data_IF_773001743588
#
_entry.id   IF_773001743588
#
_cell.length_a   1.000
_cell.length_b   1.000
_cell.length_c   1.000
_cell.angle_alpha   90.00
_cell.angle_beta   90.00
_cell.angle_gamma   90.00
#
_symmetry.space_group_name_H-M   'P 1'
#
loop_
_entity.id
_entity.type
_entity.pdbx_description
1 polymer ?
#
# COMPACT_ATOMS: atom_id res chain seq x y z
N UNK A 1 -26.56 -32.01 -55.89
CA UNK A 1 -26.07 -32.04 -54.83
C UNK A 1 -26.10 -33.33 -54.13
N UNK A 2 -25.14 -34.02 -53.90
CA UNK A 2 -24.80 -35.24 -53.32
C UNK A 2 -25.58 -35.22 -52.32
N UNK A 3 -26.07 -36.70 -51.44
CA UNK A 3 -26.64 -36.63 -50.33
C UNK A 3 -25.82 -36.65 -49.01
N UNK A 4 -24.70 -36.66 -49.50
CA UNK A 4 -23.21 -36.54 -48.30
C UNK A 4 -23.18 -35.31 -47.83
N UNK A 5 -23.01 -34.66 -48.91
CA UNK A 5 -22.85 -32.77 -48.84
C UNK A 5 -24.24 -32.42 -48.23
N UNK A 6 -25.23 -32.64 -48.41
CA UNK A 6 -26.30 -31.86 -47.58
C UNK A 6 -26.27 -32.77 -46.08
N UNK A 7 -25.99 -34.05 -45.93
CA UNK A 7 -25.61 -33.98 -44.27
C UNK A 7 -24.47 -33.44 -44.18
N UNK A 8 -23.72 -33.29 -44.93
CA UNK A 8 -22.17 -32.89 -44.15
C UNK A 8 -22.67 -31.38 -43.74
N UNK A 9 -23.20 -30.45 -44.54
CA UNK A 9 -23.82 -29.24 -44.70
C UNK A 9 -24.62 -29.12 -43.16
N UNK A 10 -26.07 -30.08 -42.85
CA UNK A 10 -26.70 -30.12 -41.51
C UNK A 10 -25.82 -30.59 -39.97
N UNK A 11 -24.71 -31.32 -40.35
CA UNK A 11 -23.91 -31.63 -39.45
C UNK A 11 -23.05 -30.47 -38.47
N UNK A 12 -22.63 -29.64 -39.94
CA UNK A 12 -22.05 -28.53 -39.06
C UNK A 12 -23.05 -27.74 -38.73
N UNK A 13 -23.47 -27.22 -39.49
CA UNK A 13 -24.90 -26.32 -38.65
C UNK A 13 -25.48 -26.90 -37.42
N UNK A 14 -26.02 -27.99 -37.02
CA UNK A 14 -26.35 -28.87 -35.89
C UNK A 14 -24.63 -28.68 -34.80
N UNK A 15 -23.33 -28.88 -35.36
CA UNK A 15 -22.86 -28.47 -34.23
C UNK A 15 -21.94 -26.97 -34.31
N UNK A 16 -22.33 -26.09 -34.26
CA UNK A 16 -22.34 -24.71 -34.98
C UNK A 16 -23.26 -24.31 -33.63
N UNK A 17 -24.43 -24.51 -34.01
CA UNK A 17 -26.27 -24.32 -33.15
C UNK A 17 -25.27 -25.17 -31.57
N UNK A 18 -25.11 -25.85 -31.98
CA UNK A 18 -24.58 -26.61 -30.06
C UNK A 18 -23.62 -25.92 -29.58
N UNK A 19 -22.83 -25.44 -30.68
CA UNK A 19 -21.48 -24.46 -29.67
C UNK A 19 -22.13 -23.57 -29.32
N UNK A 20 -22.76 -22.66 -29.90
CA UNK A 20 -23.42 -21.51 -29.63
C UNK A 20 -24.46 -21.58 -28.82
N UNK A 21 -24.98 -22.68 -28.41
CA UNK A 21 -26.45 -23.20 -27.06
C UNK A 21 -25.11 -23.48 -26.49
N UNK A 22 -24.15 -24.23 -26.38
CA UNK A 22 -23.03 -24.59 -25.47
C UNK A 22 -22.54 -23.36 -24.65
N UNK A 23 -22.53 -21.70 -25.21
CA UNK A 23 -21.79 -21.00 -24.80
C UNK A 23 -22.56 -21.09 -23.16
N UNK A 24 -22.55 -21.45 -22.55
CA UNK A 24 -23.26 -21.55 -20.93
C UNK A 24 -22.92 -19.67 -20.52
N UNK A 25 -23.28 -19.07 -20.33
CA UNK A 25 -24.33 -17.71 -19.89
C UNK A 25 -23.04 -17.92 -18.09
N UNK A 26 -21.27 -17.52 -17.95
CA UNK A 26 -20.41 -18.03 -17.29
C UNK A 26 -21.51 -16.98 -16.49
N UNK A 27 -21.74 -16.65 -15.13
CA UNK A 27 -22.33 -16.26 -14.70
C UNK A 27 -20.81 -14.96 -14.30
N UNK A 28 -20.95 -13.81 -14.01
CA UNK A 28 -19.69 -12.39 -14.13
C UNK A 28 -19.31 -13.39 -13.12
N UNK A 29 -18.00 -12.83 -12.73
CA UNK A 29 -17.27 -12.98 -11.69
C UNK A 29 -18.13 -12.36 -10.63
N UNK A 30 -17.89 -13.07 -9.26
CA UNK A 30 -17.88 -12.00 -8.09
C UNK A 30 -17.43 -10.84 -8.03
N UNK A 31 -18.28 -9.25 -8.02
CA UNK A 31 -17.00 -8.26 -7.71
C UNK A 31 -15.93 -8.30 -6.51
N UNK A 32 -15.33 -7.82 -7.09
CA UNK A 32 -14.03 -8.37 -5.79
C UNK A 32 -14.66 -7.32 -4.96
N UNK A 33 -13.85 -7.80 -3.67
CA UNK A 33 -13.88 -7.55 -2.35
C UNK A 33 -13.43 -6.33 -2.23
N UNK A 34 -13.75 -5.51 -1.68
CA UNK A 34 -12.90 -3.90 -1.68
C UNK A 34 -11.51 -4.15 -0.54
N UNK A 35 -10.34 -3.64 -1.58
CA UNK A 35 -9.32 -3.33 -0.70
C UNK A 35 -9.32 -3.09 0.59
N UNK A 36 -8.78 -3.70 1.74
CA UNK A 36 -8.99 -2.61 2.90
C UNK A 36 -7.69 -2.74 3.45
N UNK A 37 -7.11 -1.55 3.90
CA UNK A 37 -6.25 -0.92 3.92
C UNK A 37 -6.26 -0.56 5.40
N UNK A 38 -7.45 -0.12 6.15
CA UNK A 38 -7.40 0.69 7.72
C UNK A 38 -6.63 1.58 7.80
N UNK A 39 -6.38 1.72 8.71
CA UNK A 39 -5.41 3.04 8.84
C UNK A 39 -3.83 2.60 8.28
N UNK A 40 -3.92 4.20 7.98
CA UNK A 40 -2.39 4.13 7.21
C UNK A 40 -1.59 5.84 7.42
N UNK A 41 -0.09 5.34 7.68
CA UNK A 41 0.42 6.88 7.60
C UNK A 41 0.37 7.81 6.26
N UNK A 42 0.99 8.88 6.32
CA UNK A 42 1.15 9.57 4.84
C UNK A 42 2.47 9.04 4.42
N UNK A 43 3.52 8.54 4.95
CA UNK A 43 4.64 7.99 4.64
C UNK A 43 4.58 6.50 4.09
N UNK A 44 3.24 5.59 5.05
CA UNK A 44 3.02 4.39 3.82
C UNK A 44 2.36 4.75 2.76
N UNK A 45 1.36 5.85 2.67
CA UNK A 45 0.45 5.92 1.82
C UNK A 45 1.45 6.08 0.75
N UNK A 46 2.76 6.65 0.23
CA UNK A 46 3.38 6.79 -0.41
C UNK A 46 3.85 5.61 -1.43
N UNK A 47 3.95 4.22 -1.20
CA UNK A 47 3.86 3.29 -0.97
C UNK A 47 2.76 2.95 -2.19
N UNK A 48 1.57 3.43 -1.81
CA UNK A 48 0.51 3.12 -3.10
C UNK A 48 0.35 4.36 -4.42
N UNK A 49 1.20 4.75 -5.01
CA UNK A 49 1.61 5.50 -5.77
C UNK A 49 1.13 4.75 -7.47
N UNK A 50 1.16 3.50 -7.55
CA UNK A 50 0.52 2.30 -8.69
C UNK A 50 1.76 2.26 -9.24
N UNK A 51 3.03 2.15 -9.05
CA UNK A 51 4.26 1.67 -9.53
C UNK A 51 4.40 0.30 -9.42
N UNK A 52 4.12 -0.03 -8.01
CA UNK A 52 3.68 -1.28 -7.88
C UNK A 52 2.54 -2.33 -8.00
N UNK A 53 2.59 -2.76 -8.72
CA UNK A 53 1.11 -3.52 -9.28
C UNK A 53 0.84 -4.05 -8.64
N UNK A 54 1.25 -4.92 -7.57
CA UNK A 54 0.80 -5.44 -6.10
C UNK A 54 -0.07 -4.89 -5.45
N UNK A 55 -0.19 -3.71 -4.98
CA UNK A 55 -0.47 -2.57 -4.44
C UNK A 55 -1.91 -1.73 -5.28
N UNK A 56 -2.59 -1.28 -4.54
CA UNK A 56 -4.16 -0.44 -5.15
C UNK A 56 -3.22 1.13 -5.47
N UNK A 57 -3.86 1.65 -6.68
CA UNK A 57 -3.40 2.72 -6.58
C UNK A 57 -4.22 3.82 -5.70
N UNK A 58 -3.79 5.06 -4.19
CA UNK A 58 -4.89 5.23 -3.37
C UNK A 58 -4.60 6.58 -3.74
N UNK A 59 -5.53 7.72 -2.95
CA UNK A 59 -5.23 8.72 -3.35
C UNK A 59 -5.87 9.31 -1.29
N UNK A 60 -5.34 10.14 -0.62
CA UNK A 60 -6.33 10.65 0.44
C UNK A 60 -7.11 12.02 0.27
N UNK A 61 -7.61 11.79 0.33
CA UNK A 61 -8.69 13.80 0.60
C UNK A 61 -9.19 13.81 2.33
N UNK A 62 -8.58 14.44 3.16
CA UNK A 62 -8.97 14.87 4.19
C UNK A 62 -8.74 13.80 5.05
N UNK A 63 -7.59 13.36 4.79
CA UNK A 63 -7.47 12.16 5.82
C UNK A 63 -8.05 10.49 4.88
N UNK A 64 -9.34 10.46 4.36
CA UNK A 64 -10.16 8.98 3.87
C UNK A 64 -8.86 9.10 2.68
N UNK A 65 -9.20 7.57 3.03
CA UNK A 65 -8.18 6.83 1.09
C UNK A 65 -9.35 6.75 0.38
N UNK A 66 -8.97 6.74 -0.44
CA UNK A 66 -10.04 5.98 -1.51
C UNK A 66 -8.89 5.17 -2.69
N UNK A 67 -9.32 4.06 -3.08
CA UNK A 67 -8.99 3.09 -3.86
C UNK A 67 -8.82 4.02 -5.22
N UNK A 68 -8.68 4.44 -6.40
CA UNK A 68 -8.14 5.22 -7.51
C UNK A 68 -8.03 4.12 -8.54
N UNK A 69 -7.98 2.37 -8.48
CA UNK A 69 -7.28 1.55 -9.16
C UNK A 69 -8.76 1.67 -10.14
N UNK A 70 -9.54 1.65 -10.06
CA UNK A 70 -10.68 1.58 -11.15
C UNK A 70 -10.76 2.49 -12.33
N UNK A 71 -9.82 3.93 -12.39
CA UNK A 71 -9.51 5.03 -12.86
C UNK A 71 -7.90 4.96 -13.25
N UNK A 72 -7.55 3.57 -13.88
CA UNK A 72 -6.30 3.44 -14.03
C UNK A 72 -5.79 4.31 -15.32
N UNK A 73 -6.73 4.95 -16.06
CA UNK A 73 -5.88 6.33 -17.43
C UNK A 73 -6.00 7.56 -16.83
N UNK A 74 -6.20 7.66 -15.41
CA UNK A 74 -5.98 8.79 -14.84
C UNK A 74 -4.88 8.89 -13.71
N UNK A 75 -5.05 8.13 -12.74
CA UNK A 75 -3.99 7.92 -11.60
C UNK A 75 -3.21 6.77 -11.86
N UNK A 76 -2.87 6.48 -12.94
CA UNK A 76 -2.26 5.47 -13.08
C UNK A 76 -0.63 5.51 -13.67
N UNK A 77 0.51 4.99 -13.44
CA UNK A 77 2.31 5.49 -13.75
C UNK A 77 1.63 5.76 -15.40
N UNK A 78 2.62 7.11 -15.14
CA UNK A 78 2.69 8.45 -16.63
C UNK A 78 1.18 8.95 -16.93
N UNK A 79 0.36 8.58 -16.02
CA UNK A 79 -1.05 9.07 -16.53
C UNK A 79 -0.99 10.78 -15.64
N UNK A 80 -2.29 11.52 -16.38
CA UNK A 80 -2.32 12.98 -16.07
C UNK A 80 -2.07 13.41 -14.83
N UNK A 81 -3.10 12.43 -13.52
CA UNK A 81 -3.09 12.73 -12.00
C UNK A 81 -2.32 11.84 -11.50
N UNK A 82 -1.38 10.88 -11.93
CA UNK A 82 -0.96 10.00 -11.22
C UNK A 82 -0.03 10.64 -10.13
N UNK A 83 0.59 11.86 -10.10
CA UNK A 83 1.41 12.70 -9.12
C UNK A 83 0.53 12.58 -7.47
N UNK A 84 -1.20 12.84 -8.13
CA UNK A 84 -2.17 12.28 -6.78
C UNK A 84 -1.53 10.63 -6.07
N UNK A 85 -1.16 9.76 -6.81
CA UNK A 85 -1.75 8.38 -6.25
C UNK A 85 0.01 8.35 -5.31
N UNK A 86 -0.91 7.90 -4.29
CA UNK A 86 0.16 7.60 -2.66
C UNK A 86 0.24 8.88 -2.11
N UNK A 87 -0.91 9.96 -2.14
CA UNK A 87 -0.55 11.63 -1.45
C UNK A 87 -2.18 11.49 -1.12
N UNK A 88 -1.60 12.86 0.08
CA UNK A 88 -2.98 13.27 0.58
C UNK A 88 -3.02 15.07 -0.21
N UNK A 89 -4.29 14.98 -0.85
CA UNK A 89 -4.50 16.04 -2.02
C UNK A 89 -5.68 16.71 -1.84
N UNK A 90 -5.88 17.10 -0.36
CA UNK A 90 -7.04 18.06 -0.22
C UNK A 90 -6.65 19.50 -0.41
N UNK A 91 -5.54 19.81 0.06
CA UNK A 91 -5.68 21.42 -0.53
C UNK A 91 -5.06 21.37 -2.20
N UNK A 92 -4.36 20.49 -3.21
CA UNK A 92 -4.37 20.43 -4.57
C UNK A 92 -5.74 21.00 -5.26
N UNK A 93 -6.95 19.82 -4.80
CA UNK A 93 -8.45 20.02 -5.26
C UNK A 93 -9.03 21.24 -5.01
N UNK A 94 -8.67 21.49 -4.00
CA UNK A 94 -9.30 22.71 -3.33
C UNK A 94 -8.83 24.08 -4.41
N UNK A 95 -7.50 24.22 -4.54
CA UNK A 95 -6.74 25.42 -5.11
C UNK A 95 -6.59 25.37 -6.63
N UNK A 96 -6.57 23.74 -7.09
CA UNK A 96 -7.10 23.44 -8.02
C UNK A 96 -5.39 22.84 -9.13
N UNK A 97 -4.83 22.45 -7.63
CA UNK A 97 -2.73 22.38 -8.15
C UNK A 97 -2.84 21.11 -8.79
N UNK A 98 -1.44 21.13 -9.23
CA UNK A 98 -0.66 19.97 -9.62
C UNK A 98 0.63 20.22 -8.62
N UNK A 99 0.98 21.27 -8.30
CA UNK A 99 2.45 21.37 -7.48
C UNK A 99 2.31 20.14 -6.54
N UNK A 100 3.06 19.81 -6.12
CA UNK A 100 3.77 18.41 -4.81
C UNK A 100 3.60 19.72 -3.63
N UNK A 101 3.81 20.64 -3.45
CA UNK A 101 3.95 21.96 -2.42
C UNK A 101 2.45 21.55 -1.70
N UNK A 102 1.66 21.56 -2.39
CA UNK A 102 -0.06 21.70 -2.20
C UNK A 102 -1.05 20.03 -2.03
N UNK A 103 0.34 18.77 -2.22
CA UNK A 103 -0.18 17.50 -1.51
C UNK A 103 -0.07 17.60 -0.09
N UNK A 104 -1.44 17.94 0.43
CA UNK A 104 -1.57 17.79 1.97
C UNK A 104 -3.00 18.36 1.96
N UNK A 105 -3.31 17.94 3.83
CA UNK A 105 -4.69 18.54 4.07
C UNK A 105 -4.62 19.62 4.82
N UNK A 106 -3.97 20.62 4.84
CA UNK A 106 -3.56 22.06 5.13
C UNK A 106 -4.27 22.78 4.27
N UNK A 107 -5.63 23.14 4.99
CA UNK A 107 -6.59 23.91 4.17
C UNK A 107 -6.32 25.22 4.57
N UNK A 108 -5.52 25.99 5.49
CA UNK A 108 -4.99 27.16 6.25
C UNK A 108 -4.96 28.32 5.14
N UNK A 109 -5.81 29.38 5.30
CA UNK A 109 -5.76 30.78 4.36
C UNK A 109 -6.35 30.03 2.98
N UNK A 110 -7.55 28.98 2.66
CA UNK A 110 -8.16 28.92 1.65
C UNK A 110 -9.35 29.72 1.19
N UNK A 111 -10.12 30.35 0.52
CA UNK A 111 -11.31 30.99 0.35
C UNK A 111 -12.51 29.92 0.48
N UNK A 112 -13.75 30.71 1.03
CA UNK A 112 -14.90 29.53 1.09
C UNK A 112 -15.30 29.09 -0.58
N UNK A 113 -15.28 29.56 -1.38
CA UNK A 113 -14.89 28.94 -3.01
C UNK A 113 -14.06 28.11 -3.47
N UNK A 114 -12.71 27.89 -2.54
CA UNK A 114 -12.02 27.00 -2.90
C UNK A 114 -12.37 25.68 -1.92
N UNK A 115 -12.74 25.96 -0.74
CA UNK A 115 -13.38 24.79 -0.06
C UNK A 115 -14.87 24.17 -0.42
N UNK A 116 -15.58 24.87 -1.27
CA UNK A 116 -16.41 24.31 -1.58
C UNK A 116 -16.32 23.41 -2.27
N UNK A 117 -15.28 24.06 -3.42
CA UNK A 117 -14.85 22.94 -4.57
C UNK A 117 -14.33 21.98 -4.21
N UNK A 118 -13.46 21.89 -2.81
CA UNK A 118 -12.94 20.32 -2.27
C UNK A 118 -14.24 19.71 -2.11
N UNK A 119 -15.07 20.11 -1.55
CA UNK A 119 -16.10 19.59 -0.79
C UNK A 119 -17.04 19.39 -2.01
N UNK A 120 -17.32 19.67 -3.46
CA UNK A 120 -17.28 19.13 -4.63
C UNK A 120 -16.50 18.23 -4.97
N UNK A 121 -15.57 17.85 -4.85
CA UNK A 121 -14.28 16.85 -5.30
C UNK A 121 -14.45 15.83 -4.75
N UNK A 122 -14.24 16.04 -3.16
CA UNK A 122 -15.05 14.78 -1.81
C UNK A 122 -16.23 14.20 -2.42
N UNK A 123 -17.17 14.76 -2.65
CA UNK A 123 -18.54 13.84 -3.46
C UNK A 123 -18.52 13.32 -4.33
N UNK A 124 -17.33 13.97 -5.41
CA UNK A 124 -17.12 13.17 -6.65
C UNK A 124 -16.25 11.57 -6.19
N UNK A 125 -15.26 11.79 -5.67
CA UNK A 125 -14.41 10.79 -5.37
C UNK A 125 -15.56 9.90 -4.30
N UNK A 126 -16.14 10.07 -3.58
CA UNK A 126 -16.97 9.61 -2.97
C UNK A 126 -18.04 8.39 -3.74
N UNK A 127 -18.56 9.28 -4.90
CA UNK A 127 -19.43 8.59 -5.60
C UNK A 127 -19.28 7.26 -6.23
N UNK A 128 -17.70 7.70 -6.60
CA UNK A 128 -17.32 6.98 -7.80
C UNK A 128 -15.38 6.08 -7.04
N UNK A 129 -15.38 5.91 -6.35
CA UNK A 129 -14.15 5.28 -5.43
C UNK A 129 -14.41 4.47 -3.95
N UNK A 130 -14.26 4.09 -3.80
CA UNK A 130 -13.87 3.11 -2.48
C UNK A 130 -13.26 3.73 -1.16
N UNK A 131 -13.66 3.97 -0.44
CA UNK A 131 -13.01 4.48 1.06
C UNK A 131 -12.49 2.89 1.52
N UNK A 132 -11.09 2.96 1.54
CA UNK A 132 -10.53 1.59 2.14
C UNK A 132 -9.22 1.89 2.84
N UNK A 133 -9.20 2.99 3.57
CA UNK A 133 -8.65 3.74 5.14
C UNK A 133 -8.59 4.94 5.52
N UNK A 134 -7.69 4.85 6.62
CA UNK A 134 -7.72 6.64 6.47
C UNK A 134 -6.34 6.67 6.85
N UNK A 135 -5.93 7.80 7.34
CA UNK A 135 -4.50 8.43 7.20
C UNK A 135 -4.24 8.82 9.15
N UNK A 136 -3.59 8.37 9.44
CA UNK A 136 -3.07 8.67 10.98
C UNK A 136 -2.11 9.20 11.23
N UNK A 137 -1.60 10.14 12.04
CA UNK A 137 -0.63 10.44 12.32
C UNK A 137 0.35 9.06 13.15
N UNK A 138 1.63 8.86 12.45
CA UNK A 138 3.02 7.72 12.62
C UNK A 138 2.59 7.92 14.59
N UNK A 139 2.90 6.85 14.62
CA UNK A 139 3.04 6.27 16.08
C UNK A 139 4.89 6.66 16.49
N UNK A 140 4.66 7.51 17.35
CA UNK A 140 6.20 7.63 18.03
C UNK A 140 6.23 6.75 19.37
N UNK A 141 7.44 6.30 18.87
CA UNK A 141 8.26 5.36 19.82
C UNK A 141 9.23 5.50 20.42
N UNK A 142 10.06 5.32 21.35
CA UNK A 142 10.85 4.99 22.28
C UNK A 142 11.56 3.73 22.03
N UNK A 143 12.97 3.29 22.03
CA UNK A 143 13.42 2.21 21.83
C UNK A 143 12.55 1.33 22.78
N UNK A 144 12.84 1.67 24.13
CA UNK A 144 11.84 0.75 25.19
C UNK A 144 10.49 0.91 25.49
N UNK A 145 9.53 1.74 24.44
CA UNK A 145 8.50 1.61 24.20
C UNK A 145 8.04 0.25 23.40
N UNK A 146 9.11 0.23 22.00
CA UNK A 146 9.29 -0.30 21.15
C UNK A 146 9.33 -2.09 20.95
N UNK A 147 10.20 -1.96 22.24
CA UNK A 147 10.70 -3.47 22.69
C UNK A 147 9.44 -4.54 23.40
N UNK A 148 8.10 -3.85 24.21
CA UNK A 148 6.73 -3.63 24.02
C UNK A 148 6.17 -4.50 23.18
N UNK A 149 6.81 -4.13 21.87
CA UNK A 149 5.71 -5.10 20.32
C UNK A 149 6.73 -5.93 19.87
N UNK A 150 7.19 -7.57 20.85
CA UNK A 150 8.07 -8.49 20.27
C UNK A 150 7.54 -9.18 19.72
N UNK A 151 6.04 -9.33 20.52
CA UNK A 151 5.11 -10.21 19.63
C UNK A 151 4.67 -11.59 20.75
N UNK A 152 5.12 -11.38 21.88
CA UNK A 152 4.86 -12.59 23.27
C UNK A 152 3.21 -12.15 23.48
N UNK A 153 2.51 -11.24 23.33
CA UNK A 153 1.28 -10.75 23.73
C UNK A 153 0.76 -10.23 22.24
N UNK A 154 -0.11 -11.49 22.34
CA UNK A 154 -1.00 -12.11 20.93
C UNK A 154 -2.10 -10.87 21.16
N UNK A 155 -2.19 -10.23 21.42
CA UNK A 155 -3.43 -8.82 21.88
C UNK A 155 -2.33 -7.24 21.03
N UNK A 156 -1.37 -7.28 20.79
CA UNK A 156 -1.02 -6.51 20.38
C UNK A 156 -0.09 -7.03 19.02
N UNK A 157 -0.14 -5.75 18.18
CA UNK A 157 0.85 -5.93 16.73
C UNK A 157 2.32 -6.24 17.39
N UNK A 158 2.83 -7.04 15.88
CA UNK A 158 4.41 -6.77 15.99
C UNK A 158 5.14 -6.27 15.53
N UNK A 159 6.17 -5.57 16.40
CA UNK A 159 6.55 -4.09 15.56
C UNK A 159 7.96 -3.94 15.42
N UNK A 160 8.72 -3.55 14.36
CA UNK A 160 10.47 -3.60 14.24
C UNK A 160 10.76 -2.15 13.76
N UNK A 161 11.59 -1.46 13.97
CA UNK A 161 12.63 -0.66 13.65
C UNK A 161 13.89 -0.71 12.25
N UNK A 162 13.53 0.09 11.71
CA UNK A 162 14.63 -0.10 10.41
C UNK A 162 15.23 1.43 10.29
N UNK A 163 16.08 1.83 10.84
CA UNK A 163 16.75 2.80 10.78
C UNK A 163 15.29 3.77 11.29
N UNK A 164 15.40 3.97 12.31
CA UNK A 164 13.85 4.51 13.26
C UNK A 164 12.85 4.95 12.33
N UNK A 165 12.83 3.91 11.15
CA UNK A 165 11.09 3.61 10.80
C UNK A 165 11.04 2.66 10.85
N UNK A 166 9.40 2.53 11.72
CA UNK A 166 9.00 1.63 12.79
C UNK A 166 7.59 0.71 11.77
N UNK A 167 7.83 -0.31 11.41
CA UNK A 167 7.15 -1.32 10.67
C UNK A 167 5.88 -2.28 11.61
N UNK A 168 4.91 -2.54 10.58
CA UNK A 168 4.31 -3.93 11.53
C UNK A 168 4.73 -5.00 10.73
N UNK A 169 5.09 -5.65 11.40
CA UNK A 169 5.36 -7.29 11.03
C UNK A 169 5.01 -8.35 11.38
N UNK A 170 3.67 -8.14 12.20
CA UNK A 170 2.77 -8.89 12.06
C UNK A 170 1.99 -9.99 11.22
N UNK A 171 2.33 -9.95 10.36
CA UNK A 171 2.32 -10.71 8.49
C UNK A 171 3.70 -11.73 8.90
N UNK A 172 4.40 -11.31 9.40
CA UNK A 172 5.50 -11.69 9.14
C UNK A 172 5.85 -12.94 10.61
N UNK A 173 5.14 -12.91 11.29
CA UNK A 173 5.32 -13.31 12.67
C UNK A 173 6.56 -15.01 12.94
N UNK A 174 6.38 -15.50 11.49
CA UNK A 174 6.78 -16.59 11.03
C UNK A 174 8.52 -16.63 11.35
N UNK A 175 8.69 -15.19 11.15
CA UNK A 175 10.16 -14.82 10.67
C UNK A 175 10.99 -13.51 11.78
N UNK A 176 9.61 -13.01 12.16
CA UNK A 176 10.32 -11.98 13.05
C UNK A 176 9.72 -11.93 14.13
N UNK A 177 9.03 -13.04 15.01
CA UNK A 177 8.65 -13.14 16.27
C UNK A 177 9.35 -13.96 17.38
N UNK A 178 9.02 -13.79 18.06
CA UNK A 178 10.18 -15.10 19.69
C UNK A 178 10.70 -16.00 19.35
N UNK A 179 10.02 -16.90 18.12
CA UNK A 179 10.34 -18.40 17.90
C UNK A 179 10.75 -17.70 16.44
N UNK A 180 11.22 -16.89 15.40
CA UNK A 180 11.65 -16.96 13.96
C UNK A 180 12.72 -17.00 13.94
N UNK A 181 13.34 -17.01 12.85
CA UNK A 181 14.66 -17.21 12.43
C UNK A 181 15.65 -15.82 12.39
N UNK A 182 14.59 -14.78 12.67
CA UNK A 182 14.72 -13.24 12.80
C UNK A 182 14.57 -12.65 14.01
N UNK A 183 14.52 -12.81 14.96
CA UNK A 183 13.83 -12.45 16.86
C UNK A 183 13.59 -11.19 16.65
N UNK A 184 13.54 -10.25 16.24
CA UNK A 184 13.65 -8.94 16.01
C UNK A 184 12.54 -8.04 16.30
N UNK A 185 11.37 -8.62 15.82
CA UNK A 185 10.26 -7.65 16.75
C UNK A 185 10.48 -7.51 18.57
N UNK A 186 10.29 -6.05 18.40
CA UNK A 186 10.34 -5.19 19.16
C UNK A 186 11.54 -4.63 19.19
N UNK A 187 12.45 -4.31 18.41
CA UNK A 187 13.82 -3.84 18.12
C UNK A 187 14.14 -3.15 16.90
N UNK A 188 15.12 -2.27 17.05
CA UNK A 188 15.62 -1.37 16.33
C UNK A 188 16.76 -2.50 15.12
N UNK A 189 16.66 -2.56 13.90
CA UNK A 189 17.75 -3.69 13.52
C UNK A 189 18.23 -3.10 12.21
N UNK A 190 18.63 -1.95 11.86
CA UNK A 190 19.49 -1.37 10.81
C UNK A 190 20.77 -2.29 10.61
N UNK A 191 21.70 -2.60 11.55
CA UNK A 191 22.80 -3.31 11.88
C UNK A 191 22.34 -4.71 11.40
N UNK A 192 22.13 -5.43 12.13
CA UNK A 192 21.51 -7.13 12.06
C UNK A 192 21.34 -7.01 10.28
N UNK A 193 20.51 -6.28 10.13
CA UNK A 193 20.43 -6.31 8.25
C UNK A 193 21.17 -6.13 7.33
N UNK A 194 22.21 -4.74 7.82
CA UNK A 194 23.05 -4.30 6.85
C UNK A 194 24.45 -6.02 7.15
N UNK A 195 24.58 -6.50 8.27
CA UNK A 195 25.83 -7.67 8.25
C UNK A 195 25.00 -8.56 8.07
N UNK A 196 23.79 -9.06 7.22
CA UNK A 196 22.77 -10.04 7.33
C UNK A 196 23.18 -11.06 8.62
N UNK A 197 22.80 -10.73 9.87
CA UNK A 197 23.43 -11.07 11.05
C UNK A 197 21.65 -11.59 11.50
N UNK A 198 21.71 -12.46 12.23
CA UNK A 198 20.63 -13.17 13.27
C UNK A 198 21.14 -12.96 14.66
N UNK A 199 22.28 -12.24 14.84
CA UNK A 199 22.27 -11.92 16.22
C UNK A 199 21.68 -11.24 17.46
N UNK A 200 21.25 -11.03 18.31
CA UNK A 200 20.27 -10.09 18.45
C UNK A 200 21.07 -9.43 18.88
N UNK A 201 22.68 -9.13 19.23
CA UNK A 201 23.76 -8.19 19.39
C UNK A 201 23.98 -7.44 18.63
N UNK A 202 23.32 -7.61 17.10
CA UNK A 202 23.58 -6.54 16.03
C UNK A 202 22.38 -5.55 16.09
N UNK A 203 21.46 -6.14 16.96
CA UNK A 203 19.99 -5.34 16.49
C UNK A 203 20.19 -3.97 17.57
N UNK A 204 20.62 -3.12 16.56
CA UNK A 204 20.75 -1.60 16.49
C UNK A 204 20.54 -0.64 15.94
N UNK A 205 20.70 0.62 15.82
CA UNK A 205 21.15 1.54 14.71
C UNK A 205 22.05 2.05 14.46
N UNK A 206 23.40 1.17 15.22
CA UNK A 206 24.88 1.48 14.66
C UNK A 206 25.45 1.37 13.41
N UNK A 207 25.38 2.13 12.56
CA UNK A 207 26.02 1.59 11.14
C UNK A 207 27.42 2.21 10.53
N UNK A 208 27.72 2.74 12.03
CA UNK A 208 29.63 2.59 12.34
C UNK A 208 30.43 1.81 11.91
N UNK A 209 31.59 2.14 10.61
CA UNK A 209 32.26 0.57 10.49
C UNK A 209 31.95 -0.33 9.25
N UNK A 210 30.63 0.17 9.10
CA UNK A 210 30.14 -0.90 7.96
C UNK A 210 30.82 -0.11 6.89
N UNK A 211 30.95 -1.06 5.36
CA UNK A 211 31.28 -0.87 4.66
C UNK A 211 30.55 -0.90 3.33
N UNK A 212 30.69 0.12 1.97
CA UNK A 212 29.79 0.20 1.06
C UNK A 212 28.93 -1.24 0.77
N UNK A 213 29.15 -2.41 0.89
CA UNK A 213 28.11 -3.20 0.38
C UNK A 213 27.23 -3.91 1.64
N UNK A 214 27.50 -3.51 3.02
CA UNK A 214 27.10 -3.65 4.15
C UNK A 214 25.44 -2.48 4.15
N UNK A 215 26.21 -1.22 3.63
CA UNK A 215 25.09 -0.14 3.46
C UNK A 215 24.18 -0.31 2.27
N UNK A 216 24.48 -1.08 1.15
CA UNK A 216 23.62 -1.59 0.08
C UNK A 216 22.69 -2.81 0.73
N UNK A 217 23.40 -3.97 0.96
CA UNK A 217 22.36 -4.43 1.65
C UNK A 217 21.28 -4.16 2.46
N UNK A 218 21.78 -3.28 3.44
CA UNK A 218 20.36 -2.69 4.36
C UNK A 218 19.70 -2.06 3.58
N UNK A 219 19.87 -1.33 2.32
CA UNK A 219 19.16 -0.61 1.67
C UNK A 219 18.20 -1.31 1.02
N UNK A 220 18.19 -2.64 0.65
CA UNK A 220 17.85 -3.75 -0.27
C UNK A 220 17.02 -4.10 0.68
N UNK A 221 17.61 -4.20 1.98
CA UNK A 221 16.38 -5.05 3.01
C UNK A 221 15.38 -3.62 3.52
N UNK A 222 15.94 -2.56 3.37
CA UNK A 222 14.88 -1.15 3.36
C UNK A 222 13.76 -1.34 2.25
N UNK A 223 13.89 -1.67 1.03
CA UNK A 223 13.29 -1.60 -0.17
C UNK A 223 12.02 -2.76 -0.07
N UNK A 224 12.71 -4.23 0.35
CA UNK A 224 12.01 -5.44 0.87
C UNK A 224 10.67 -4.84 1.83
N UNK A 225 11.00 -4.39 3.19
CA UNK A 225 10.19 -4.50 3.77
C UNK A 225 9.16 -2.48 3.50
N UNK A 226 9.42 -1.71 2.61
CA UNK A 226 8.88 -0.66 2.01
C UNK A 226 8.15 -1.37 1.17
N UNK A 227 8.00 -2.46 0.29
CA UNK A 227 7.36 -3.24 -0.10
C UNK A 227 6.03 -4.02 0.28
N UNK A 228 6.85 -4.92 1.24
CA UNK A 228 5.91 -5.75 1.69
C UNK A 228 5.06 -5.86 3.26
N UNK A 229 5.66 -4.21 4.40
CA UNK A 229 5.18 -4.11 5.53
C UNK A 229 4.79 -2.96 5.43
N UNK A 230 3.80 -2.21 6.72
CA UNK A 230 3.00 -1.17 6.58
C UNK A 230 4.18 -0.56 7.51
N UNK A 231 4.36 0.76 7.41
CA UNK A 231 5.11 1.93 8.01
C UNK A 231 3.83 2.58 8.70
N UNK A 232 4.03 2.22 10.12
CA UNK A 232 2.91 2.91 11.14
C UNK A 232 3.64 3.24 12.05
N UNK A 233 4.85 3.80 12.38
CA UNK A 233 5.46 5.23 12.89
C UNK A 233 7.36 5.21 12.59
N UNK A 234 7.92 5.88 13.63
CA UNK A 234 8.99 6.73 14.32
C UNK A 234 9.39 6.42 15.15
N UNK A 235 10.63 6.35 15.39
CA UNK A 235 11.65 6.07 16.90
C UNK A 235 11.76 7.78 16.72
N UNK A 236 11.30 8.12 17.95
CA UNK A 236 11.86 9.33 18.64
C UNK A 236 12.90 9.01 20.09
N UNK A 237 13.54 10.23 20.53
CA UNK A 237 14.47 9.92 21.35
C UNK A 237 14.15 10.33 22.58
N UNK A 238 13.95 10.08 23.58
CA UNK A 238 13.11 10.45 25.06
C UNK A 238 13.79 11.93 25.03
N UNK A 239 13.07 13.18 25.09
CA UNK A 239 12.89 14.65 25.46
C UNK A 239 13.98 14.84 26.65
#
# INVERSE_FOLDING_TARGET
>A
MELTTLLGLLAVVLLVAVIMASTSKRAAPPKPEPYKLGDVTLEALRYYNGYDWTKPALVAIKGKVYDVSNKYEIYGPGKPSNAFAGREVARALAVGSSDEKDFTDDLTGLSPEQLQRLEGAIQEFAASHEVVGQVVPPLELTLEKLAGYDGHDASKPMLLAIKGVVYDVTKGKDYYGPNGIYPFAGKEVARAFALYSTELSDCNDNLEGLSYSEMEALRDWIGKFNSKYTIVGKIVKDK
#
